data_IF_736442804316
#
_entry.id   IF_736442804316
#
_cell.length_a   1.000
_cell.length_b   1.000
_cell.length_c   1.000
_cell.angle_alpha   90.00
_cell.angle_beta   90.00
_cell.angle_gamma   90.00
#
_symmetry.space_group_name_H-M   'P 1'
#
loop_
_entity.id
_entity.type
_entity.pdbx_description
1 polymer ?
#
# COMPACT_ATOMS: atom_id res chain seq x y z
N UNK A 1 49.93 -22.48 45.88
CA UNK A 1 49.79 -21.27 45.84
C UNK A 1 49.33 -20.41 44.84
N UNK A 2 47.72 -20.30 44.97
CA UNK A 2 47.41 -19.90 43.47
C UNK A 2 47.35 -18.70 43.48
N UNK A 3 48.03 -18.21 41.88
CA UNK A 3 47.70 -16.91 41.60
C UNK A 3 47.04 -16.56 40.64
N UNK A 4 45.84 -16.37 40.64
CA UNK A 4 44.61 -15.85 39.44
C UNK A 4 45.20 -15.23 39.00
N UNK A 5 45.12 -14.54 37.61
CA UNK A 5 45.49 -13.92 37.10
C UNK A 5 44.17 -13.38 36.12
N UNK A 6 43.57 -11.80 36.58
CA UNK A 6 42.60 -11.37 36.57
C UNK A 6 42.49 -11.15 35.36
N UNK A 7 40.98 -11.30 34.73
CA UNK A 7 40.25 -10.58 33.34
C UNK A 7 40.05 -9.35 33.32
N UNK A 8 41.28 -8.75 32.77
CA UNK A 8 41.08 -7.37 31.97
C UNK A 8 39.77 -7.41 31.19
N UNK A 9 38.80 -6.59 31.48
CA UNK A 9 37.54 -5.93 30.88
C UNK A 9 37.69 -4.50 30.83
N UNK A 10 38.31 -4.17 29.90
CA UNK A 10 38.68 -2.79 29.62
C UNK A 10 37.75 -1.98 28.71
N UNK A 11 36.73 -1.18 28.55
CA UNK A 11 36.39 -0.25 28.13
C UNK A 11 36.08 -0.15 26.65
N UNK A 12 34.96 -0.42 26.32
CA UNK A 12 33.93 -0.24 25.17
C UNK A 12 33.85 1.26 25.21
N UNK A 13 34.48 1.81 24.59
CA UNK A 13 34.25 3.71 24.18
C UNK A 13 32.81 3.64 23.66
N UNK A 14 31.33 4.16 24.76
CA UNK A 14 30.69 5.06 24.57
C UNK A 14 30.80 6.11 23.72
N UNK A 15 31.35 6.27 22.33
CA UNK A 15 30.58 6.82 21.34
C UNK A 15 29.30 6.40 21.24
N UNK A 16 28.51 7.65 21.53
CA UNK A 16 27.22 7.61 20.70
C UNK A 16 27.20 6.63 19.43
N UNK A 17 27.23 5.68 19.10
CA UNK A 17 27.50 5.03 18.20
C UNK A 17 26.58 4.95 16.88
N UNK A 18 27.16 5.30 16.03
CA UNK A 18 25.90 5.09 14.65
C UNK A 18 25.61 3.35 14.52
N UNK A 19 24.40 3.66 15.07
CA UNK A 19 24.04 2.16 14.99
C UNK A 19 24.38 1.60 13.52
N UNK A 20 24.69 0.28 13.59
CA UNK A 20 25.10 -0.46 12.76
C UNK A 20 23.77 -1.12 11.98
N UNK A 21 22.63 -0.55 12.10
CA UNK A 21 21.35 -1.05 11.88
C UNK A 21 21.73 -1.83 10.60
N UNK A 22 21.98 -1.55 9.65
CA UNK A 22 22.36 -2.52 8.34
C UNK A 22 23.66 -3.26 7.92
N UNK A 23 24.24 -3.46 9.28
CA UNK A 23 25.45 -3.86 8.92
C UNK A 23 25.59 -5.98 8.06
N UNK A 24 26.19 -5.32 7.53
CA UNK A 24 25.81 -6.75 6.57
C UNK A 24 25.28 -7.11 5.60
N UNK A 25 24.30 -5.97 5.33
CA UNK A 25 23.02 -6.43 4.03
C UNK A 25 23.40 -5.23 2.80
N UNK A 26 23.81 -6.15 1.70
CA UNK A 26 23.48 -5.14 0.90
C UNK A 26 22.44 -4.28 0.22
N UNK A 27 22.50 -3.68 -0.16
CA UNK A 27 21.18 -2.88 -0.86
C UNK A 27 21.74 -2.63 -2.20
N UNK A 28 20.60 -2.47 -3.15
CA UNK A 28 20.35 -1.76 -4.65
C UNK A 28 19.56 -0.46 -3.97
N UNK A 29 19.44 0.63 -4.50
CA UNK A 29 18.46 1.71 -4.89
C UNK A 29 18.58 1.88 -6.34
N UNK A 30 17.31 1.98 -6.46
CA UNK A 30 16.57 2.46 -7.77
C UNK A 30 16.60 4.05 -8.57
N UNK A 31 17.20 3.69 -9.36
CA UNK A 31 17.29 5.61 -9.87
C UNK A 31 15.93 6.07 -9.81
N UNK A 32 14.83 5.41 -9.83
CA UNK A 32 13.67 6.35 -9.61
C UNK A 32 13.44 7.15 -7.92
N UNK A 33 14.40 6.64 -7.16
CA UNK A 33 14.15 7.13 -6.07
C UNK A 33 14.20 8.42 -5.73
N UNK A 34 13.48 9.80 -5.32
CA UNK A 34 13.35 10.80 -5.47
C UNK A 34 14.70 11.41 -4.93
N UNK A 35 15.05 10.45 -3.91
CA UNK A 35 16.47 11.37 -3.02
C UNK A 35 17.42 10.32 -2.84
N UNK A 36 17.55 9.57 -3.84
CA UNK A 36 18.57 8.79 -4.02
C UNK A 36 19.58 8.86 -3.06
N UNK A 37 20.32 10.03 -3.68
CA UNK A 37 22.13 10.22 -3.21
C UNK A 37 21.73 10.48 -1.70
N UNK A 38 20.93 11.26 -0.94
CA UNK A 38 20.70 11.31 0.64
C UNK A 38 20.26 9.52 1.09
N UNK A 39 19.53 8.77 0.64
CA UNK A 39 19.54 7.69 1.14
C UNK A 39 20.56 6.68 1.02
N UNK A 40 21.51 6.70 -0.07
CA UNK A 40 23.07 5.91 -0.21
C UNK A 40 23.49 6.68 0.88
N UNK A 41 23.71 7.96 1.44
CA UNK A 41 24.88 8.09 2.45
C UNK A 41 24.46 8.07 3.35
N UNK A 42 22.92 7.55 3.66
CA UNK A 42 22.40 7.30 5.26
C UNK A 42 22.48 5.72 5.47
N UNK A 43 21.73 5.27 4.26
CA UNK A 43 22.63 3.81 4.14
C UNK A 43 24.49 3.08 4.83
N UNK A 44 25.09 4.14 4.07
CA UNK A 44 26.37 3.93 4.43
C UNK A 44 27.69 4.32 5.46
N UNK A 45 26.46 5.57 6.24
CA UNK A 45 26.72 5.84 7.73
C UNK A 45 26.18 4.91 8.88
N UNK A 46 25.26 4.31 8.41
CA UNK A 46 25.02 3.11 9.03
C UNK A 46 25.05 1.51 8.85
N UNK A 47 26.08 1.53 7.78
CA UNK A 47 27.11 0.40 8.04
C UNK A 47 26.28 -0.75 6.70
N UNK A 48 25.64 0.02 5.86
CA UNK A 48 25.18 -0.51 4.86
C UNK A 48 25.77 -0.94 3.68
N UNK A 49 25.99 -1.92 2.91
CA UNK A 49 27.09 -1.97 1.53
C UNK A 49 25.93 -1.78 0.20
N UNK A 50 26.46 -1.04 -0.30
CA UNK A 50 26.03 -0.43 -1.44
C UNK A 50 26.01 -0.94 -3.18
N UNK A 51 25.08 -1.84 -3.37
CA UNK A 51 25.49 -2.78 -4.82
C UNK A 51 25.03 -2.28 -6.11
N UNK A 52 25.70 -1.82 -7.18
CA UNK A 52 25.39 -1.54 -8.53
C UNK A 52 24.39 -2.12 -9.10
N UNK A 53 24.29 -3.70 -9.04
CA UNK A 53 23.83 -4.68 -9.16
C UNK A 53 22.37 -5.27 -8.65
N UNK A 54 21.36 -5.05 -9.19
CA UNK A 54 19.91 -5.78 -8.39
C UNK A 54 20.33 -7.10 -8.66
N UNK A 55 21.05 -8.16 -9.00
CA UNK A 55 20.84 -9.38 -8.48
C UNK A 55 22.18 -9.95 -7.37
N UNK A 56 23.12 -8.74 -7.08
CA UNK A 56 23.81 -8.99 -5.86
C UNK A 56 23.61 -8.57 -4.81
N UNK A 57 22.44 -7.92 -4.60
CA UNK A 57 21.72 -7.38 -3.31
C UNK A 57 20.67 -7.63 -2.48
N UNK A 58 20.77 -8.09 -1.56
CA UNK A 58 19.60 -8.70 -0.82
C UNK A 58 18.33 -7.58 -0.78
N UNK A 59 18.49 -6.32 -0.68
CA UNK A 59 17.21 -5.73 -0.51
C UNK A 59 17.45 -4.49 -1.80
N UNK A 60 16.19 -4.56 -2.43
CA UNK A 60 15.93 -3.83 -3.47
C UNK A 60 14.85 -2.62 -2.70
N UNK A 61 15.85 -1.40 -3.07
CA UNK A 61 14.78 0.05 -2.47
C UNK A 61 14.20 1.10 -4.17
N UNK A 62 13.23 0.71 -3.92
CA UNK A 62 12.23 1.34 -5.09
C UNK A 62 11.20 1.98 -4.41
N UNK A 63 10.79 3.16 -5.46
CA UNK A 63 9.47 4.38 -5.05
C UNK A 63 8.49 3.84 -5.12
N UNK A 64 7.65 3.66 -4.25
CA UNK A 64 6.24 3.01 -3.63
C UNK A 64 5.09 3.65 -4.62
N UNK A 65 5.53 5.24 -5.06
CA UNK A 65 4.42 5.60 -5.85
C UNK A 65 4.16 5.21 -7.06
N UNK A 66 5.68 4.36 -7.73
CA UNK A 66 5.36 4.21 -9.36
C UNK A 66 4.78 2.97 -9.64
N UNK A 67 3.81 2.80 -10.61
CA UNK A 67 3.86 1.78 -11.66
C UNK A 67 5.01 1.52 -11.92
N UNK A 68 5.25 0.29 -12.36
CA UNK A 68 6.13 -0.68 -12.68
C UNK A 68 7.17 -1.11 -12.04
N UNK A 69 6.99 -1.76 -10.85
CA UNK A 69 8.07 -1.90 -9.90
C UNK A 69 8.76 -3.38 -10.27
N UNK A 70 10.14 -3.06 -10.25
CA UNK A 70 10.55 -5.09 -10.07
C UNK A 70 10.53 -5.97 -9.04
N UNK A 71 10.07 -7.19 -9.25
CA UNK A 71 9.60 -8.05 -8.28
C UNK A 71 10.31 -8.08 -7.04
N UNK A 72 9.93 -8.68 -5.82
CA UNK A 72 10.72 -8.60 -4.62
C UNK A 72 10.86 -7.22 -4.40
N UNK A 73 10.52 -6.01 -4.72
CA UNK A 73 11.17 -4.69 -3.99
C UNK A 73 10.53 -4.02 -2.90
N UNK A 74 11.82 -3.66 -2.02
CA UNK A 74 10.85 -2.79 -0.88
C UNK A 74 10.71 -0.89 -1.08
N UNK A 75 9.71 -0.27 -0.28
CA UNK A 75 9.97 1.03 -0.18
C UNK A 75 10.75 1.57 0.35
N UNK A 76 11.58 2.48 -0.28
CA UNK A 76 12.55 3.26 0.15
C UNK A 76 12.35 3.61 1.50
N UNK A 77 11.03 4.06 2.05
CA UNK A 77 10.65 4.32 3.51
C UNK A 77 11.17 3.77 4.40
N UNK A 78 11.40 2.37 4.30
CA UNK A 78 11.96 1.35 5.09
C UNK A 78 13.27 2.01 5.85
N UNK A 79 14.22 2.75 4.60
CA UNK A 79 15.17 2.87 5.25
C UNK A 79 15.34 4.23 6.30
N UNK A 80 13.95 5.16 6.06
CA UNK A 80 14.16 5.95 6.54
C UNK A 80 13.41 5.74 8.23
N UNK A 81 12.63 4.94 7.80
CA UNK A 81 11.61 4.31 8.92
C UNK A 81 12.57 3.91 9.87
N UNK A 82 13.72 2.97 9.59
CA UNK A 82 14.41 2.43 10.22
C UNK A 82 15.18 3.55 10.83
N UNK A 83 15.81 4.38 10.35
CA UNK A 83 16.88 5.42 10.68
C UNK A 83 15.93 6.15 11.87
N UNK A 84 14.67 6.75 11.53
CA UNK A 84 13.91 7.70 12.30
C UNK A 84 14.13 6.86 14.02
N UNK A 85 13.64 5.30 13.24
CA UNK A 85 13.23 3.99 14.84
C UNK A 85 14.38 4.44 15.49
N UNK A 86 15.16 4.51 15.03
CA UNK A 86 17.01 3.25 15.37
C UNK A 86 16.96 2.09 15.50
N UNK A 87 16.36 1.82 14.71
CA UNK A 87 15.93 -0.17 14.47
C UNK A 87 15.30 -0.15 13.37
N UNK A 88 15.89 -1.65 12.72
CA UNK A 88 15.68 -1.81 11.88
C UNK A 88 14.14 -2.83 11.66
N UNK A 89 13.56 -2.13 10.81
CA UNK A 89 11.96 -2.22 10.88
C UNK A 89 11.91 -3.66 9.94
N UNK A 90 10.57 -4.36 10.07
CA UNK A 90 10.02 -5.33 9.41
C UNK A 90 10.18 -5.24 8.03
N UNK A 91 10.94 -5.79 7.24
CA UNK A 91 11.09 -5.97 5.76
C UNK A 91 9.75 -6.55 5.10
N UNK A 92 8.98 -6.98 5.33
CA UNK A 92 7.67 -7.78 5.14
C UNK A 92 6.64 -6.05 5.15
N UNK A 93 6.35 -5.75 6.20
CA UNK A 93 5.96 -4.36 5.58
C UNK A 93 6.06 -3.82 4.72
N UNK A 94 7.06 -3.07 4.53
CA UNK A 94 7.04 -2.50 3.33
C UNK A 94 7.81 -3.10 1.82
N UNK A 95 7.62 -4.61 1.85
CA UNK A 95 7.36 -5.39 0.35
C UNK A 95 6.20 -4.70 -0.39
N UNK A 96 6.49 -4.37 -1.72
CA UNK A 96 6.15 -3.42 -2.61
C UNK A 96 5.46 -4.75 -3.64
N UNK A 97 4.50 -4.79 -4.17
CA UNK A 97 3.82 -5.72 -5.43
C UNK A 97 3.54 -6.69 -4.49
N UNK A 98 3.36 -7.34 -3.27
CA UNK A 98 3.15 -8.82 -2.72
C UNK A 98 1.55 -7.94 -1.91
N UNK A 99 0.54 -7.82 -2.45
CA UNK A 99 -0.99 -8.39 -1.84
C UNK A 99 -0.63 -9.44 -0.93
N UNK A 100 -1.02 -9.95 0.47
CA UNK A 100 -0.72 -11.35 0.98
C UNK A 100 -1.52 -11.72 0.27
N UNK A 101 -1.24 -13.14 -0.45
CA UNK A 101 -2.41 -14.01 -1.05
C UNK A 101 -3.29 -14.22 0.01
N UNK A 102 -4.30 -14.06 -0.44
CA UNK A 102 -5.86 -13.89 0.75
C UNK A 102 -5.50 -15.57 1.25
N UNK A 103 -5.59 -15.93 2.17
CA UNK A 103 -6.22 -17.50 2.17
C UNK A 103 -7.29 -17.37 1.70
N UNK A 104 -7.34 -19.12 1.30
CA UNK A 104 -8.57 -19.54 0.69
C UNK A 104 -9.95 -19.70 1.35
N UNK A 105 -11.17 -19.08 1.31
CA UNK A 105 -11.78 -19.22 1.91
C UNK A 105 -12.19 -18.01 2.79
N UNK A 106 -11.11 -17.28 2.93
CA UNK A 106 -11.77 -15.60 4.04
C UNK A 106 -13.07 -15.12 3.90
N UNK A 107 -13.50 -15.45 5.08
CA UNK A 107 -14.55 -14.35 4.74
C UNK A 107 -15.47 -13.36 5.94
N UNK A 108 -13.94 -12.90 6.40
CA UNK A 108 -13.84 -11.80 7.01
C UNK A 108 -13.88 -10.54 5.80
N UNK A 109 -13.02 -11.12 4.92
CA UNK A 109 -12.85 -9.98 3.76
C UNK A 109 -14.09 -9.67 3.00
N UNK A 110 -14.82 -8.46 2.77
CA UNK A 110 -16.35 -8.17 1.79
C UNK A 110 -15.78 -8.57 0.51
N UNK A 111 -16.65 -8.90 -0.19
CA UNK A 111 -16.65 -9.63 -1.44
C UNK A 111 -16.88 -8.24 -2.46
N UNK A 112 -16.24 -8.36 -3.65
CA UNK A 112 -16.62 -6.90 -4.43
C UNK A 112 -18.31 -7.07 -4.66
N UNK A 113 -18.81 -5.83 -3.83
CA UNK A 113 -19.75 -5.47 -4.36
C UNK A 113 -20.13 -6.14 -5.91
N UNK A 114 -21.49 -6.56 -5.98
CA UNK A 114 -21.92 -6.62 -7.68
C UNK A 114 -23.05 -5.85 -7.25
N UNK A 115 -23.54 -5.77 -8.36
CA UNK A 115 -25.04 -4.84 -8.54
C UNK A 115 -26.10 -5.47 -8.05
N UNK A 116 -27.13 -4.79 -6.94
CA UNK A 116 -28.20 -5.59 -6.91
C UNK A 116 -29.27 -5.95 -7.92
N UNK A 117 -29.97 -6.79 -7.97
CA UNK A 117 -30.79 -7.35 -8.80
C UNK A 117 -32.36 -6.74 -8.70
N UNK A 118 -32.55 -6.28 -9.46
CA UNK A 118 -33.77 -5.48 -9.36
C UNK A 118 -35.37 -6.46 -8.88
N UNK A 119 -35.82 -6.02 -8.14
CA UNK A 119 -36.88 -6.62 -7.38
C UNK A 119 -38.38 -6.22 -8.06
N UNK A 120 -39.20 -7.10 -7.84
CA UNK A 120 -40.54 -6.86 -8.66
C UNK A 120 -41.33 -5.81 -8.57
N UNK A 121 -41.38 -4.88 -6.96
CA UNK A 121 -41.78 -3.36 -6.64
C UNK A 121 -41.07 -2.64 -7.81
N UNK A 122 -39.82 -2.70 -7.82
CA UNK A 122 -39.30 -1.77 -8.63
C UNK A 122 -39.28 -1.86 -10.12
N UNK A 123 -39.66 -2.64 -10.83
CA UNK A 123 -40.29 -3.14 -11.89
C UNK A 123 -42.05 -2.38 -12.47
N UNK A 124 -42.25 -2.96 -11.21
CA UNK A 124 -43.87 -2.37 -11.07
C UNK A 124 -43.78 -0.89 -11.04
N UNK A 125 -43.06 -0.12 -10.16
CA UNK A 125 -42.64 1.32 -10.17
C UNK A 125 -42.28 1.87 -11.28
N UNK A 126 -41.36 1.44 -12.01
CA UNK A 126 -41.04 1.86 -13.60
C UNK A 126 -42.20 1.61 -14.68
N UNK A 127 -42.55 0.53 -14.88
CA UNK A 127 -43.86 0.35 -15.41
C UNK A 127 -45.13 1.03 -15.44
N UNK A 128 -45.46 1.41 -13.78
CA UNK A 128 -46.42 2.47 -13.42
C UNK A 128 -46.03 3.99 -14.32
N UNK A 129 -44.76 4.03 -13.54
CA UNK A 129 -43.71 5.59 -14.28
C UNK A 129 -44.39 5.52 -16.32
N UNK A 130 -43.67 4.65 -17.01
CA UNK A 130 -43.49 4.58 -18.06
C UNK A 130 -45.27 4.28 -18.72
N UNK A 131 -46.20 4.39 -18.36
CA UNK A 131 -47.53 4.39 -18.84
C UNK A 131 -48.38 5.50 -18.89
N UNK A 132 -47.85 6.21 -17.88
CA UNK A 132 -48.04 7.08 -18.02
C UNK A 132 -47.55 8.24 -19.16
N UNK A 133 -46.41 8.11 -19.42
CA UNK A 133 -46.02 8.35 -20.84
C UNK A 133 -46.51 8.63 -22.41
N UNK A 134 -46.57 6.78 -22.39
CA UNK A 134 -47.54 6.15 -23.61
C UNK A 134 -49.05 7.13 -23.79
N UNK A 135 -50.08 7.41 -22.27
CA UNK A 135 -51.01 7.49 -22.16
C UNK A 135 -51.19 9.40 -22.65
N UNK A 136 -50.24 10.19 -22.18
CA UNK A 136 -49.68 11.32 -22.33
C UNK A 136 -49.62 11.94 -23.89
N UNK A 137 -49.11 11.01 -24.64
CA UNK A 137 -49.00 10.86 -26.07
C UNK A 137 -47.54 11.40 -26.51
N UNK A 138 -46.62 9.65 -26.17
CA UNK A 138 -45.84 9.35 -27.17
C UNK A 138 -44.52 10.17 -27.41
N UNK A 139 -44.09 11.21 -26.12
CA UNK A 139 -43.32 12.13 -26.08
C UNK A 139 -41.89 11.30 -26.71
N UNK A 140 -40.99 11.75 -27.14
CA UNK A 140 -39.47 11.09 -27.55
C UNK A 140 -38.29 11.59 -26.37
N UNK A 141 -38.87 10.59 -25.22
CA UNK A 141 -37.85 10.49 -24.09
C UNK A 141 -36.66 9.63 -24.41
N UNK A 142 -35.90 10.03 -23.70
CA UNK A 142 -34.57 9.61 -23.97
C UNK A 142 -34.34 8.80 -22.40
N UNK A 143 -33.99 7.71 -22.61
CA UNK A 143 -33.82 6.65 -21.40
C UNK A 143 -33.17 6.84 -20.25
N UNK A 144 -31.95 7.95 -20.63
CA UNK A 144 -31.13 8.13 -19.23
C UNK A 144 -31.77 9.46 -18.61
N UNK A 145 -32.80 10.09 -19.36
CA UNK A 145 -33.47 11.08 -18.95
C UNK A 145 -34.15 10.49 -17.53
N UNK A 146 -35.37 10.08 -18.09
CA UNK A 146 -36.36 9.13 -17.53
C UNK A 146 -35.90 8.54 -16.22
N UNK A 147 -34.43 7.72 -15.88
CA UNK A 147 -33.79 7.09 -14.87
C UNK A 147 -33.67 8.41 -13.76
N UNK A 148 -32.66 9.63 -14.29
CA UNK A 148 -32.65 10.82 -13.58
C UNK A 148 -33.79 11.57 -13.22
N UNK A 149 -34.56 11.72 -13.94
CA UNK A 149 -35.76 12.20 -12.79
C UNK A 149 -36.76 11.05 -11.95
N UNK A 150 -36.91 9.75 -12.14
CA UNK A 150 -37.10 9.17 -11.34
C UNK A 150 -36.02 9.04 -9.99
N UNK A 151 -35.06 9.14 -10.48
CA UNK A 151 -33.71 9.01 -9.61
C UNK A 151 -34.30 10.72 -8.40
N UNK A 152 -34.58 11.56 -8.88
CA UNK A 152 -34.61 13.02 -8.15
C UNK A 152 -36.23 12.81 -7.38
N UNK A 153 -37.06 11.97 -8.12
CA UNK A 153 -38.26 12.17 -7.49
C UNK A 153 -38.24 11.22 -5.92
N UNK A 154 -37.33 10.07 -6.46
CA UNK A 154 -37.37 9.40 -4.93
C UNK A 154 -36.09 9.96 -4.04
N UNK A 155 -35.52 10.56 -4.47
CA UNK A 155 -34.82 11.25 -3.47
C UNK A 155 -34.66 12.24 -2.58
N UNK A 156 -36.15 13.09 -3.56
CA UNK A 156 -37.19 13.59 -2.84
C UNK A 156 -38.18 13.60 -1.96
N UNK A 157 -38.83 12.46 -1.79
CA UNK A 157 -39.23 11.67 -1.35
C UNK A 157 -38.78 10.92 0.13
N UNK A 158 -37.40 10.65 0.11
CA UNK A 158 -36.59 10.49 1.36
C UNK A 158 -36.30 11.28 2.36
N UNK A 159 -36.35 12.62 1.60
CA UNK A 159 -35.51 13.97 2.34
C UNK A 159 -37.43 14.65 2.97
N UNK A 160 -38.10 14.06 3.11
CA UNK A 160 -39.40 14.84 3.35
C UNK A 160 -40.18 14.09 4.44
#
# INVERSE_FOLDING_TARGET
MAETIAEQSSGGILGAGTSSLFQGRSFWVSQNVPSRRRLIETIQQHGGLITPLEKNADIKLVDHVRKNLPANSYSYKLVEDSVASGKLENLADYQIGRRPQRPVGATWIPKKSYRNEFTLEEDQFLWDYMQAYETQGGHRVHGIKVYQQIAEKVIAAEIT
#
